data_IF_796143301028
#
_entry.id   IF_796143301028
#
_cell.length_a   1.000
_cell.length_b   1.000
_cell.length_c   1.000
_cell.angle_alpha   90.00
_cell.angle_beta   90.00
_cell.angle_gamma   90.00
#
_symmetry.space_group_name_H-M   'P 1'
#
loop_
_entity.id
_entity.type
_entity.pdbx_description
1 polymer ?
#
# COMPACT_ATOMS: atom_id res chain seq x y z
N UNK A 1 -19.39 -12.44 -1.68
CA UNK A 1 -20.68 -12.72 -1.25
C UNK A 1 -20.82 -14.06 -0.73
N UNK A 2 -20.02 -15.06 -0.88
CA UNK A 2 -20.31 -16.39 -1.09
C UNK A 2 -19.71 -17.36 0.60
N UNK A 3 -19.16 -16.39 1.63
CA UNK A 3 -18.82 -16.71 2.67
C UNK A 3 -19.87 -16.18 3.83
N UNK A 4 -20.53 -16.75 4.50
CA UNK A 4 -21.25 -16.17 6.01
C UNK A 4 -20.59 -15.68 6.99
N UNK A 5 -19.04 -16.42 7.04
CA UNK A 5 -18.21 -16.48 8.15
C UNK A 5 -16.81 -15.92 7.55
N UNK A 6 -16.23 -15.27 7.90
CA UNK A 6 -14.75 -15.31 7.59
C UNK A 6 -13.62 -15.82 8.84
N UNK A 7 -13.03 -16.52 8.54
CA UNK A 7 -12.41 -17.39 9.06
C UNK A 7 -10.49 -16.89 8.43
N UNK A 8 -9.37 -16.91 9.40
CA UNK A 8 -8.15 -16.67 9.14
C UNK A 8 -7.69 -16.87 7.47
N UNK A 9 -8.35 -17.92 6.94
CA UNK A 9 -7.53 -18.71 5.84
C UNK A 9 -8.36 -17.78 5.00
N UNK A 10 -9.58 -17.71 4.82
CA UNK A 10 -10.46 -16.49 3.60
C UNK A 10 -9.87 -15.33 3.76
N UNK A 11 -9.23 -14.53 5.21
CA UNK A 11 -8.65 -13.24 5.30
C UNK A 11 -7.25 -13.30 4.45
N UNK A 12 -6.39 -14.45 4.84
CA UNK A 12 -5.29 -14.65 4.02
C UNK A 12 -5.34 -14.97 2.93
N UNK A 13 -6.34 -15.50 1.88
CA UNK A 13 -6.35 -15.45 0.83
C UNK A 13 -6.93 -13.67 0.05
N UNK A 14 -7.55 -12.86 0.74
CA UNK A 14 -8.10 -11.85 0.38
C UNK A 14 -7.29 -10.91 0.32
N UNK A 15 -6.02 -11.18 1.28
CA UNK A 15 -4.70 -10.42 1.40
C UNK A 15 -3.78 -10.64 0.44
N UNK A 16 -3.57 -11.72 0.13
CA UNK A 16 -3.02 -12.09 -1.35
C UNK A 16 -3.74 -11.75 -2.59
N UNK A 17 -4.67 -11.77 -2.62
CA UNK A 17 -5.28 -11.03 -4.06
C UNK A 17 -5.30 -9.71 -3.89
N UNK A 18 -5.64 -9.26 -2.96
CA UNK A 18 -5.59 -7.46 -2.75
C UNK A 18 -4.22 -7.24 -2.96
N UNK A 19 -3.13 -7.75 -2.87
CA UNK A 19 -1.56 -7.36 -2.88
C UNK A 19 -1.54 -7.95 -4.57
N UNK A 20 -2.11 -9.23 -5.08
CA UNK A 20 -1.52 -9.15 -6.27
C UNK A 20 -2.47 -7.79 -7.02
N UNK A 21 -3.91 -8.04 -6.72
CA UNK A 21 -4.32 -6.84 -7.66
C UNK A 21 -3.39 -5.66 -7.85
N UNK A 22 -3.05 -4.90 -6.42
CA UNK A 22 -2.36 -3.70 -6.57
C UNK A 22 -1.15 -3.61 -7.40
N UNK A 23 -0.05 -4.56 -7.22
CA UNK A 23 1.25 -5.10 -8.10
C UNK A 23 0.60 -5.06 -9.21
N UNK A 24 -0.33 -5.22 -9.96
CA UNK A 24 -0.74 -5.85 -11.27
C UNK A 24 -1.25 -3.86 -11.68
N UNK A 25 -1.98 -3.45 -11.00
CA UNK A 25 -2.30 -2.56 -11.07
C UNK A 25 -1.62 -1.39 -11.08
N UNK A 26 -0.04 -1.18 -10.93
CA UNK A 26 1.46 -0.40 -11.11
C UNK A 26 2.19 -0.68 -12.06
N UNK A 27 2.49 0.34 -13.37
CA UNK A 27 2.83 -0.05 -14.40
C UNK A 27 4.48 -0.39 -13.75
N UNK A 28 5.30 0.12 -12.75
CA UNK A 28 6.36 0.26 -12.37
C UNK A 28 6.29 -0.10 -11.02
N UNK A 29 6.04 -1.13 -10.21
CA UNK A 29 6.09 -1.08 -8.90
C UNK A 29 7.23 -1.33 -8.09
N UNK A 30 7.69 -0.18 -7.46
CA UNK A 30 8.56 0.26 -6.95
C UNK A 30 8.80 -0.30 -5.39
N UNK A 31 9.65 -1.82 -4.46
CA UNK A 31 9.67 -1.98 -3.57
C UNK A 31 10.33 -0.91 -2.40
N UNK A 32 10.02 -0.47 -1.63
CA UNK A 32 10.43 0.08 0.05
C UNK A 32 8.60 0.94 0.10
N UNK A 33 7.43 0.84 -0.76
CA UNK A 33 6.34 1.57 -1.11
C UNK A 33 5.21 0.71 -0.18
N UNK A 34 4.12 1.22 -0.46
CA UNK A 34 2.79 0.97 0.11
C UNK A 34 2.53 -0.72 -0.65
N UNK A 35 3.03 -0.99 -1.52
CA UNK A 35 3.08 -2.40 -1.79
C UNK A 35 3.97 -3.17 -1.25
N UNK A 36 5.26 -2.82 -0.83
CA UNK A 36 6.01 -3.86 -0.11
C UNK A 36 5.46 -4.23 1.29
N UNK A 37 4.85 -3.33 1.87
CA UNK A 37 3.80 -3.12 2.95
C UNK A 37 2.60 -4.36 2.74
N UNK A 38 1.58 -4.19 1.97
CA UNK A 38 0.92 -4.87 1.62
C UNK A 38 1.37 -6.14 1.45
N UNK A 39 3.02 -6.43 0.51
CA UNK A 39 3.07 -7.87 0.54
C UNK A 39 3.43 -8.19 1.63
N UNK A 40 4.26 -7.72 2.39
CA UNK A 40 4.74 -8.15 3.49
C UNK A 40 3.10 -8.67 4.76
N UNK A 41 1.99 -7.63 4.65
CA UNK A 41 0.52 -8.42 4.84
C UNK A 41 0.02 -9.63 4.89
N UNK A 42 0.26 -9.73 3.28
CA UNK A 42 -0.43 -11.41 2.49
C UNK A 42 0.86 -12.23 3.21
N UNK A 43 2.39 -12.26 2.90
CA UNK A 43 3.01 -13.16 3.83
C UNK A 43 2.97 -13.59 4.78
N UNK A 44 2.67 -12.39 5.64
CA UNK A 44 2.61 -12.83 7.12
C UNK A 44 0.90 -13.55 7.30
N UNK A 45 -0.09 -12.83 6.82
CA UNK A 45 -1.36 -13.88 6.46
C UNK A 45 -0.99 -15.29 6.32
N UNK A 46 -0.48 -15.56 5.21
CA UNK A 46 -0.66 -17.16 4.88
C UNK A 46 0.05 -17.75 5.65
N UNK A 47 1.33 -17.39 6.21
CA UNK A 47 2.28 -18.35 7.28
C UNK A 47 0.71 -18.28 8.59
N UNK A 48 0.66 -16.88 8.83
CA UNK A 48 -0.17 -17.24 10.32
C UNK A 48 -1.80 -18.58 10.25
N UNK A 49 -2.52 -18.16 9.28
CA UNK A 49 -3.19 -18.99 8.62
C UNK A 49 -3.32 -20.40 8.71
N UNK A 50 -1.74 -20.94 8.50
CA UNK A 50 -1.44 -22.26 8.99
C UNK A 50 -1.50 -22.72 10.54
N UNK A 51 -1.29 -21.96 11.28
CA UNK A 51 -0.87 -22.40 12.48
C UNK A 51 -2.12 -21.80 13.59
N UNK A 52 -2.95 -21.15 12.95
CA UNK A 52 -4.07 -20.56 13.96
C UNK A 52 -5.11 -19.79 13.22
N UNK A 53 -6.71 -20.01 13.72
CA UNK A 53 -7.75 -19.53 12.74
C UNK A 53 -8.61 -18.53 13.86
N UNK A 54 -7.92 -18.76 15.27
CA UNK A 54 -8.42 -17.12 15.84
C UNK A 54 -7.80 -15.77 15.46
N UNK A 55 -9.10 -14.79 15.31
CA UNK A 55 -8.47 -13.87 14.65
C UNK A 55 -7.93 -12.96 15.31
N UNK A 56 -8.12 -12.93 16.75
CA UNK A 56 -7.88 -12.08 17.67
C UNK A 56 -6.25 -12.21 18.05
N UNK A 57 -5.83 -13.44 17.47
CA UNK A 57 -4.28 -13.63 17.58
C UNK A 57 -3.99 -13.35 15.94
N UNK A 58 -4.59 -13.82 15.58
CA UNK A 58 -4.28 -13.46 13.98
C UNK A 58 -3.94 -11.91 13.32
N UNK A 59 -5.03 -11.14 13.77
CA UNK A 59 -5.03 -9.44 12.88
C UNK A 59 -3.62 -9.12 13.65
N UNK A 60 -3.39 -9.07 15.17
CA UNK A 60 -2.24 -8.19 15.81
C UNK A 60 -0.84 -8.43 15.19
N UNK A 61 -0.82 -10.03 14.94
CA UNK A 61 0.67 -10.66 14.49
C UNK A 61 0.50 -9.93 13.01
N UNK A 62 -0.06 -10.15 12.23
CA UNK A 62 -0.20 -9.44 10.79
C UNK A 62 -0.12 -7.94 11.31
N UNK A 63 0.01 -7.16 11.79
CA UNK A 63 0.09 -5.95 11.81
C UNK A 63 0.76 -5.65 12.49
N UNK A 64 1.63 -6.39 13.42
CA UNK A 64 2.99 -6.17 14.06
C UNK A 64 4.22 -6.66 12.75
N UNK A 65 3.82 -7.19 12.53
CA UNK A 65 4.65 -7.34 11.25
C UNK A 65 4.78 -6.58 9.95
N UNK A 66 3.73 -6.22 9.51
CA UNK A 66 3.43 -5.38 8.88
C UNK A 66 4.02 -3.31 9.08
N UNK A 67 4.14 -3.10 10.71
CA UNK A 67 5.15 -1.97 11.05
C UNK A 67 6.57 -2.59 11.03
N UNK A 68 6.99 -3.82 10.98
CA UNK A 68 8.63 -4.05 11.20
C UNK A 68 8.83 -3.86 9.75
N UNK A 69 7.78 -4.30 8.23
CA UNK A 69 8.22 -4.14 7.36
C UNK A 69 8.07 -2.44 6.81
N UNK A 70 7.47 -2.16 7.52
CA UNK A 70 6.97 -0.17 7.14
C UNK A 70 8.69 0.27 7.71
N UNK A 71 8.83 0.28 8.92
CA UNK A 71 10.02 0.22 9.37
C UNK A 71 11.39 0.53 8.34
N UNK A 72 11.14 -0.98 7.93
CA UNK A 72 12.10 -1.10 6.51
C UNK A 72 12.40 -0.33 5.45
N UNK A 73 11.29 0.71 4.79
CA UNK A 73 10.49 1.53 3.59
C UNK A 73 12.23 2.12 3.46
N UNK A 74 12.47 3.02 4.52
CA UNK A 74 13.78 3.82 3.50
C UNK A 74 14.83 3.18 3.80
N UNK A 75 15.07 2.12 4.02
CA UNK A 75 16.54 1.37 4.15
C UNK A 75 16.61 0.57 2.38
N UNK A 76 14.83 0.74 1.58
CA UNK A 76 14.42 0.14 0.15
C UNK A 76 14.73 1.07 -0.82
N UNK A 77 14.16 2.66 -0.19
CA UNK A 77 14.15 3.82 -1.03
C UNK A 77 14.75 5.06 -0.72
N UNK A 78 15.97 4.91 -1.23
CA UNK A 78 16.78 6.28 -0.77
C UNK A 78 16.49 7.35 -0.37
N UNK A 79 15.49 7.80 -1.41
CA UNK A 79 15.04 9.46 -1.19
C UNK A 79 14.08 9.13 0.37
N UNK A 80 13.82 8.38 1.07
CA UNK A 80 12.61 8.04 2.89
C UNK A 80 13.66 8.10 3.09
N UNK A 81 15.50 6.99 2.97
CA UNK A 81 16.29 7.31 3.65
C UNK A 81 16.64 8.78 4.42
N UNK A 82 16.95 9.44 2.80
CA UNK A 82 17.50 11.30 2.83
C UNK A 82 16.86 11.90 3.94
N UNK A 83 15.24 11.87 3.64
CA UNK A 83 14.24 12.79 4.68
C UNK A 83 14.07 11.72 5.55
N UNK A 84 14.20 10.78 6.38
CA UNK A 84 14.58 10.22 7.70
C UNK A 84 12.96 9.85 7.75
N UNK A 85 12.33 9.10 7.00
CA UNK A 85 10.63 9.07 7.18
C UNK A 85 10.40 7.50 6.29
N UNK A 86 9.31 6.96 6.62
CA UNK A 86 9.05 5.35 6.48
C UNK A 86 8.12 6.02 5.11
N UNK A 87 7.67 5.25 4.50
CA UNK A 87 6.92 5.32 3.39
C UNK A 87 5.24 5.96 3.89
N UNK A 88 4.70 6.96 3.64
CA UNK A 88 3.72 7.64 3.32
C UNK A 88 2.10 6.72 3.44
N UNK A 89 2.42 5.95 2.63
CA UNK A 89 1.57 5.12 1.82
C UNK A 89 0.90 3.84 2.52
N UNK A 90 2.67 3.03 2.58
CA UNK A 90 2.65 2.21 3.68
C UNK A 90 1.82 2.45 4.87
N UNK A 91 2.38 3.44 5.39
CA UNK A 91 1.67 4.36 7.17
C UNK A 91 0.61 4.88 7.02
N UNK A 92 0.05 4.87 5.89
CA UNK A 92 -1.70 5.09 5.77
C UNK A 92 -2.53 3.85 5.93
N UNK A 93 -2.09 3.12 5.05
CA UNK A 93 -2.45 1.54 5.20
C UNK A 93 -2.43 1.02 6.40
N UNK A 94 -1.52 1.04 7.16
CA UNK A 94 -1.71 0.31 8.42
C UNK A 94 -2.66 1.20 9.32
N UNK A 95 -2.28 2.33 9.39
CA UNK A 95 -3.82 3.36 9.78
C UNK A 95 -4.82 2.96 10.03
N UNK A 96 -5.66 2.47 8.65
CA UNK A 96 -6.78 1.76 7.89
C UNK A 96 -6.97 0.39 8.83
N UNK A 97 -5.85 -0.29 9.16
CA UNK A 97 -5.80 -1.37 9.18
C UNK A 97 -6.27 -1.56 10.47
N UNK A 98 -5.47 -0.59 11.60
CA UNK A 98 -5.84 -0.47 13.20
C UNK A 98 -7.17 -0.05 13.03
N UNK A 99 -7.48 0.84 12.27
CA UNK A 99 -8.93 1.26 12.16
C UNK A 99 -10.05 0.08 12.11
N UNK A 100 -9.76 -0.96 11.57
CA UNK A 100 -10.47 -1.97 11.18
C UNK A 100 -10.81 -3.18 12.39
N UNK A 101 -9.57 -3.10 12.51
CA UNK A 101 -9.23 -4.17 13.89
C UNK A 101 -9.98 -3.57 15.28
N UNK A 102 -9.41 -2.19 15.23
CA UNK A 102 -10.27 -1.64 17.22
C UNK A 102 -11.68 -1.41 16.30
N UNK A 103 -12.41 -1.42 15.56
CA UNK A 103 -13.74 -1.48 14.94
C UNK A 103 -14.33 -2.97 15.23
N UNK A 104 -13.68 -4.18 14.87
CA UNK A 104 -13.79 -5.81 15.20
C UNK A 104 -13.62 -5.77 16.42
N UNK A 105 -13.23 -5.11 17.60
CA UNK A 105 -12.93 -5.28 18.71
C UNK A 105 -14.10 -4.73 19.21
N UNK A 106 -15.10 -4.06 19.02
CA UNK A 106 -16.14 -3.24 18.96
C UNK A 106 -15.60 -2.17 20.35
N UNK A 107 -14.46 -1.52 19.51
CA UNK A 107 -13.75 -0.43 20.43
C UNK A 107 -14.82 1.12 19.63
N UNK A 108 -15.23 1.93 19.88
CA UNK A 108 -15.95 3.34 19.98
C UNK A 108 -14.80 4.13 19.24
N UNK A 109 -14.84 4.65 18.26
CA UNK A 109 -14.17 5.71 17.30
C UNK A 109 -14.07 7.34 18.44
N UNK A 110 -13.40 7.69 18.51
CA UNK A 110 -13.35 9.01 19.36
C UNK A 110 -12.68 9.97 18.50
N UNK A 111 -13.95 10.45 17.73
CA UNK A 111 -13.34 11.47 16.32
C UNK A 111 -12.73 12.70 17.08
N UNK A 112 -13.40 12.99 18.31
CA UNK A 112 -12.91 14.43 18.90
C UNK A 112 -11.28 13.99 18.90
N UNK A 113 -10.60 13.19 19.47
CA UNK A 113 -9.22 12.88 19.74
C UNK A 113 -8.48 12.97 18.11
N UNK A 114 -9.32 12.10 17.21
CA UNK A 114 -8.99 12.52 15.63
C UNK A 114 -8.37 13.61 14.93
N UNK A 115 -9.84 14.69 15.48
CA UNK A 115 -9.14 16.04 15.32
C UNK A 115 -8.66 16.60 15.67
N UNK A 116 -8.46 16.73 17.02
CA UNK A 116 -7.33 17.04 17.99
C UNK A 116 -5.94 16.98 17.39
N UNK A 117 -5.60 15.69 16.75
CA UNK A 117 -3.95 14.87 16.62
C UNK A 117 -3.87 15.44 14.97
N UNK A 118 -4.82 15.94 14.44
CA UNK A 118 -4.87 16.23 12.95
C UNK A 118 -3.70 17.58 12.59
N UNK A 119 -2.58 17.14 13.01
CA UNK A 119 -1.64 18.29 12.98
C UNK A 119 -0.76 17.66 11.96
N UNK A 120 -0.12 17.18 11.24
CA UNK A 120 1.04 16.54 10.57
C UNK A 120 1.84 17.82 10.05
N UNK A 121 3.17 17.63 10.65
CA UNK A 121 4.16 18.51 10.36
C UNK A 121 4.08 18.14 8.80
N UNK A 122 3.89 18.86 8.16
CA UNK A 122 4.58 18.83 6.46
C UNK A 122 6.21 18.86 6.27
N UNK A 123 6.83 17.40 6.32
CA UNK A 123 8.06 17.84 5.99
C UNK A 123 7.89 18.62 4.57
N UNK A 124 9.28 19.43 4.50
CA UNK A 124 9.81 19.87 3.54
C UNK A 124 10.64 19.29 2.51
N UNK A 125 9.99 19.03 1.60
CA UNK A 125 11.40 17.75 0.70
C UNK A 125 12.39 18.74 0.35
N UNK A 126 13.89 17.53 0.75
CA UNK A 126 14.81 18.43 0.46
C UNK A 126 15.54 19.27 -0.81
N UNK A 127 16.15 19.87 -0.71
CA UNK A 127 16.66 20.64 -2.10
C UNK A 127 16.89 20.04 -3.14
N UNK A 128 17.80 18.82 -2.13
CA UNK A 128 18.65 18.09 -3.34
C UNK A 128 17.55 16.98 -4.22
N UNK A 129 16.56 16.60 -3.69
CA UNK A 129 15.01 16.11 -4.39
C UNK A 129 14.51 16.72 -5.45
N UNK A 130 14.29 18.23 -5.40
CA UNK A 130 14.29 19.21 -6.11
C UNK A 130 15.22 19.52 -7.05
N UNK A 131 16.07 19.00 -7.48
CA UNK A 131 17.53 19.11 -8.33
C UNK A 131 17.74 17.67 -9.34
N UNK A 132 16.67 16.86 -8.68
CA UNK A 132 16.86 15.72 -9.53
C UNK A 132 15.43 15.23 -10.61
N UNK A 133 14.35 16.47 -10.47
CA UNK A 133 13.30 16.12 -11.18
C UNK A 133 13.53 16.57 -12.22
N UNK A 134 13.80 15.78 -13.12
CA UNK A 134 13.94 15.55 -14.97
C UNK A 134 11.91 16.14 -15.77
N UNK A 135 11.03 15.94 -15.20
CA UNK A 135 9.78 15.99 -15.42
C UNK A 135 8.97 16.83 -14.40
N UNK A 136 8.63 17.92 -14.32
CA UNK A 136 7.79 18.74 -13.19
C UNK A 136 6.68 18.41 -13.38
N UNK A 137 6.13 17.87 -13.73
CA UNK A 137 4.49 17.36 -13.74
C UNK A 137 4.36 16.14 -14.22
N UNK A 138 3.58 15.90 -13.12
CA UNK A 138 2.76 14.67 -13.30
C UNK A 138 1.30 14.53 -14.17
N UNK A 139 1.33 13.85 -15.05
CA UNK A 139 0.01 14.29 -15.62
C UNK A 139 -0.90 12.57 -15.81
N UNK A 140 -1.93 13.04 -15.54
CA UNK A 140 -3.04 11.88 -15.37
C UNK A 140 -4.15 11.90 -16.61
N UNK A 141 -4.62 10.78 -17.46
CA UNK A 141 -5.84 11.18 -18.29
C UNK A 141 -6.41 10.02 -18.40
N UNK A 142 -7.28 9.70 -19.00
CA UNK A 142 -8.51 8.83 -19.18
C UNK A 142 -8.79 8.75 -20.75
N UNK A 143 -8.62 7.24 -21.16
CA UNK A 143 -8.41 7.33 -22.94
C UNK A 143 -9.88 6.24 -22.77
N UNK A 144 -11.11 6.99 -23.39
CA UNK A 144 -12.33 6.13 -23.66
C UNK A 144 -11.79 5.62 -24.99
N UNK A 145 -11.98 4.07 -24.85
CA UNK A 145 -11.80 3.33 -26.83
C UNK A 145 -13.49 3.21 -27.27
N UNK A 146 -13.95 3.18 -28.07
CA UNK A 146 -14.98 2.47 -28.80
C UNK A 146 -14.43 0.93 -29.15
N UNK A 147 -13.67 0.50 -29.25
CA UNK A 147 -12.81 -1.25 -29.52
C UNK A 147 -12.50 -1.86 -28.15
N UNK A 148 -12.47 -2.95 -28.09
CA UNK A 148 -11.90 -3.81 -27.05
C UNK A 148 -10.29 -3.24 -27.46
N UNK A 149 -9.73 -2.89 -26.07
CA UNK A 149 -8.22 -2.37 -26.00
C UNK A 149 -7.86 -3.63 -25.42
N UNK A 150 -6.88 -4.03 -26.14
CA UNK A 150 -5.77 -5.58 -25.81
C UNK A 150 -4.87 -5.89 -25.32
N UNK A 151 -4.03 -6.46 -24.68
CA UNK A 151 -3.18 -6.52 -23.81
C UNK A 151 -1.93 -6.26 -25.46
N UNK A 152 -2.07 -6.18 -26.14
CA UNK A 152 -0.97 -5.28 -27.20
C UNK A 152 -0.98 -3.93 -27.24
N UNK A 153 -1.99 -3.53 -27.39
CA UNK A 153 -2.32 -2.42 -27.40
C UNK A 153 -1.86 -1.54 -25.73
N UNK A 154 -2.07 -2.43 -24.94
CA UNK A 154 -1.50 -1.88 -23.49
C UNK A 154 -0.29 -1.79 -23.83
N UNK A 155 0.78 -3.00 -24.06
CA UNK A 155 2.31 -2.84 -23.90
C UNK A 155 2.47 -1.75 -25.02
N UNK A 156 1.93 -1.97 -26.27
CA UNK A 156 2.28 -0.72 -27.42
C UNK A 156 2.35 0.78 -26.49
N UNK A 157 0.93 1.30 -26.19
CA UNK A 157 0.93 2.17 -25.87
C UNK A 157 1.49 2.84 -24.44
N UNK A 158 1.92 2.18 -23.41
CA UNK A 158 2.96 1.90 -22.17
C UNK A 158 4.52 2.35 -22.59
N UNK A 159 4.73 1.42 -23.62
CA UNK A 159 6.28 1.62 -24.63
C UNK A 159 6.42 2.99 -25.11
N UNK A 160 4.99 3.48 -25.85
CA UNK A 160 5.22 5.08 -26.28
C UNK A 160 5.23 6.09 -25.35
N UNK A 161 4.55 5.99 -23.84
CA UNK A 161 4.67 6.83 -22.61
C UNK A 161 5.63 6.63 -22.17
N UNK A 162 6.43 5.62 -22.01
CA UNK A 162 8.19 5.86 -21.37
C UNK A 162 8.49 6.30 -22.46
N UNK A 163 8.87 6.07 -23.85
CA UNK A 163 9.60 7.01 -24.26
C UNK A 163 9.58 8.39 -24.62
N UNK A 164 8.28 8.83 -23.85
CA UNK A 164 8.25 10.65 -24.10
C UNK A 164 8.50 11.30 -22.96
N UNK A 165 8.54 10.04 -21.43
CA UNK A 165 8.31 10.35 -19.87
C UNK A 165 9.10 9.70 -19.27
N UNK A 166 9.01 9.63 -18.02
CA UNK A 166 9.20 9.36 -16.51
C UNK A 166 7.81 8.51 -16.16
N UNK A 167 7.10 7.33 -16.65
CA UNK A 167 6.32 6.56 -16.00
C UNK A 167 6.23 5.52 -15.08
#
# INVERSE_FOLDING_TARGET
REHKEIDAVILAKACERATATAYKAVMKPKEGTILTVAKGISRKAEELAETTEDLEVFIPEVIKYAEEVLAQTPEMLPVLKEAGVVDSGGQGLLEVIHGAYAAFLGKEIDYAAIEASGGTKMVKPSQQAEADIKFGYCTEFIIMTEKEFTDKNEAEFKAYLESIGDS
#
